data_IF_974938770483
#
_entry.id   IF_974938770483
#
_cell.length_a   1.000
_cell.length_b   1.000
_cell.length_c   1.000
_cell.angle_alpha   90.00
_cell.angle_beta   90.00
_cell.angle_gamma   90.00
#
_symmetry.space_group_name_H-M   'P 1'
#
loop_
_entity.id
_entity.type
_entity.pdbx_description
1 polymer ?
#
# COMPACT_ATOMS: atom_id res chain seq x y z
N UNK A 1 -22.84 -8.78 -5.46
CA UNK A 1 -21.66 -7.82 -4.72
C UNK A 1 -21.86 -6.99 -3.92
N UNK A 2 -21.64 -7.26 -2.70
CA UNK A 2 -22.06 -6.52 -1.02
C UNK A 2 -21.10 -5.77 -0.70
N UNK A 3 -19.52 -5.95 -1.33
CA UNK A 3 -18.30 -4.94 -0.83
C UNK A 3 -17.49 -5.28 -2.44
N UNK A 4 -16.95 -3.89 -2.23
CA UNK A 4 -15.67 -4.17 -3.83
C UNK A 4 -14.41 -4.19 -2.57
N UNK A 5 -13.25 -5.20 -2.58
CA UNK A 5 -12.16 -5.43 -2.41
C UNK A 5 -11.18 -5.35 -3.43
N UNK A 6 -10.55 -3.89 -3.35
CA UNK A 6 -9.45 -3.79 -4.01
C UNK A 6 -8.04 -3.86 -3.49
N UNK A 7 -7.01 -4.92 -4.26
CA UNK A 7 -5.68 -4.85 -3.98
C UNK A 7 -5.01 -3.64 -4.58
N UNK A 8 -4.74 -2.91 -4.14
CA UNK A 8 -3.86 -1.84 -4.94
C UNK A 8 -2.16 -1.60 -3.88
N UNK A 9 -1.64 -2.16 -4.85
CA UNK A 9 -0.11 -1.52 -4.91
C UNK A 9 0.76 -0.80 -5.42
N UNK A 10 1.69 -0.12 -5.23
CA UNK A 10 2.62 0.17 -6.58
C UNK A 10 2.91 0.09 -7.44
N UNK A 11 3.36 -1.60 -7.36
CA UNK A 11 3.66 -2.51 -8.44
C UNK A 11 2.90 -2.81 -9.51
N UNK A 12 1.48 -2.66 -9.05
CA UNK A 12 0.33 -3.11 -10.04
C UNK A 12 -0.84 -1.73 -10.84
N UNK A 13 -0.12 -0.68 -9.78
CA UNK A 13 -0.48 0.54 -10.10
C UNK A 13 0.49 1.77 -10.90
N UNK A 14 1.78 1.34 -11.21
CA UNK A 14 2.53 1.89 -11.92
C UNK A 14 4.10 1.29 -12.45
N UNK A 15 4.74 1.71 -13.14
CA UNK A 15 5.50 0.90 -14.03
C UNK A 15 6.58 0.81 -12.93
N UNK A 16 6.31 0.51 -11.54
CA UNK A 16 7.45 0.47 -10.86
C UNK A 16 7.98 -1.08 -10.55
N UNK A 17 7.79 -1.79 -11.22
CA UNK A 17 7.52 -3.82 -11.50
C UNK A 17 7.22 -3.68 -12.83
N UNK A 18 8.57 -4.59 -13.14
CA UNK A 18 8.74 -5.12 -14.09
C UNK A 18 8.08 -6.56 -14.61
N UNK A 19 6.83 -6.30 -15.09
CA UNK A 19 5.92 -8.41 -14.65
C UNK A 19 6.58 -9.42 -15.68
N UNK A 20 8.00 -8.74 -16.03
CA UNK A 20 8.22 -10.43 -16.86
C UNK A 20 9.05 -11.12 -15.41
N UNK A 21 9.59 -10.52 -14.58
CA UNK A 21 10.14 -11.04 -13.33
C UNK A 21 8.99 -11.82 -12.38
N UNK A 22 9.48 -12.68 -11.83
CA UNK A 22 8.79 -13.85 -10.91
C UNK A 22 8.81 -13.08 -9.26
N UNK A 23 7.97 -12.41 -8.69
CA UNK A 23 7.62 -11.87 -7.48
C UNK A 23 7.71 -12.74 -6.39
N UNK A 24 7.94 -14.50 -6.40
CA UNK A 24 8.09 -15.06 -5.56
C UNK A 24 9.69 -15.58 -5.68
N UNK A 25 10.60 -15.07 -6.74
CA UNK A 25 11.58 -15.49 -6.72
C UNK A 25 13.20 -15.27 -5.94
N UNK A 26 14.21 -15.42 -5.69
CA UNK A 26 15.55 -14.82 -4.54
C UNK A 26 15.87 -13.75 -5.47
N UNK A 27 15.48 -13.42 -6.77
CA UNK A 27 15.99 -12.57 -8.06
C UNK A 27 15.15 -11.37 -7.08
N UNK A 28 13.69 -11.12 -7.15
CA UNK A 28 13.03 -10.36 -6.74
C UNK A 28 13.09 -9.46 -5.44
N UNK A 29 13.62 -10.50 -4.63
CA UNK A 29 14.30 -9.75 -3.22
C UNK A 29 15.63 -9.29 -3.30
N UNK A 30 16.68 -9.82 -4.35
CA UNK A 30 17.72 -9.22 -4.18
C UNK A 30 17.33 -8.15 -5.28
N UNK A 31 16.80 -7.64 -6.22
CA UNK A 31 16.61 -6.88 -6.79
C UNK A 31 16.06 -5.73 -5.86
N UNK A 32 15.29 -6.27 -4.82
CA UNK A 32 14.59 -4.73 -4.26
C UNK A 32 15.02 -4.56 -3.14
N UNK A 33 16.30 -5.46 -2.23
CA UNK A 33 17.61 -5.35 -1.98
C UNK A 33 18.57 -3.98 -2.28
N UNK A 34 18.95 -4.20 -3.56
CA UNK A 34 19.53 -3.23 -4.49
C UNK A 34 19.40 -2.29 -5.07
N UNK A 35 18.09 -2.24 -5.34
CA UNK A 35 17.10 -1.80 -6.54
C UNK A 35 16.10 -0.84 -6.37
N UNK A 36 15.28 -1.41 -5.11
CA UNK A 36 13.88 -1.39 -4.91
C UNK A 36 13.72 -0.02 -4.28
N UNK A 37 14.69 0.60 -3.22
CA UNK A 37 14.44 1.42 -2.65
C UNK A 37 14.60 2.89 -3.72
N UNK A 38 16.27 2.91 -4.11
CA UNK A 38 16.61 3.93 -5.18
C UNK A 38 15.56 3.85 -6.25
N UNK A 39 15.18 3.10 -7.18
CA UNK A 39 14.00 3.58 -7.74
C UNK A 39 12.68 3.99 -7.08
N UNK A 40 12.16 3.95 -6.37
CA UNK A 40 11.20 4.73 -5.55
C UNK A 40 11.93 6.03 -5.20
N UNK A 41 12.89 6.48 -4.90
CA UNK A 41 13.82 7.41 -4.60
C UNK A 41 13.77 8.34 -5.05
N UNK A 42 14.23 7.84 -6.63
CA UNK A 42 15.00 8.99 -7.79
C UNK A 42 13.86 9.24 -8.62
N UNK A 43 12.18 9.07 -7.74
CA UNK A 43 11.00 9.33 -8.86
C UNK A 43 9.99 9.40 -8.02
N UNK A 44 9.84 9.77 -6.32
CA UNK A 44 8.87 9.44 -5.06
C UNK A 44 7.43 10.11 -5.63
N UNK A 45 7.42 11.69 -6.25
CA UNK A 45 6.34 11.97 -6.60
C UNK A 45 5.48 11.32 -7.42
N UNK A 46 5.89 10.97 -8.57
CA UNK A 46 5.34 10.14 -9.39
C UNK A 46 5.19 8.92 -8.95
N UNK A 47 5.34 8.17 -8.30
CA UNK A 47 5.18 6.82 -7.82
C UNK A 47 3.91 7.20 -6.92
N UNK A 48 4.22 7.64 -6.10
CA UNK A 48 3.15 8.66 -5.01
C UNK A 48 1.48 8.97 -5.90
N UNK A 49 1.91 9.79 -7.21
CA UNK A 49 0.80 10.39 -7.71
C UNK A 49 0.13 9.43 -8.51
N UNK A 50 0.85 7.88 -8.87
CA UNK A 50 -0.08 7.26 -9.79
C UNK A 50 -0.81 6.37 -8.63
N UNK A 51 -0.03 6.13 -7.55
CA UNK A 51 -0.62 5.04 -6.62
C UNK A 51 -2.11 6.01 -5.75
N UNK A 52 -2.25 7.52 -5.86
CA UNK A 52 -2.85 7.98 -5.47
C UNK A 52 -3.94 8.32 -6.45
N UNK A 53 -3.95 8.03 -7.67
CA UNK A 53 -4.73 8.52 -9.27
C UNK A 53 -5.15 6.63 -9.27
N UNK A 54 -4.98 6.17 -8.85
CA UNK A 54 -5.55 4.49 -8.63
C UNK A 54 -6.33 4.31 -7.19
N UNK A 55 -6.08 5.13 -6.33
CA UNK A 55 -6.89 4.50 -4.74
C UNK A 55 -7.94 5.95 -5.59
N UNK A 56 -7.96 6.99 -6.46
CA UNK A 56 -9.25 7.92 -6.44
C UNK A 56 -10.29 7.15 -7.81
N UNK A 57 -9.41 6.64 -8.19
CA UNK A 57 -10.38 5.66 -9.50
C UNK A 57 -11.37 4.55 -8.30
N UNK A 58 -10.53 3.72 -7.58
CA UNK A 58 -11.08 2.73 -6.62
C UNK A 58 -12.07 3.29 -5.71
N UNK A 59 -12.32 4.55 -5.24
CA UNK A 59 -13.18 5.56 -4.76
C UNK A 59 -14.69 6.29 -5.77
N UNK A 60 -14.12 6.34 -6.89
CA UNK A 60 -15.19 6.80 -7.64
C UNK A 60 -16.02 5.23 -8.43
N UNK A 61 -15.18 4.20 -8.49
CA UNK A 61 -16.20 2.87 -8.71
C UNK A 61 -17.01 2.88 -7.84
N UNK A 62 -16.68 2.74 -5.97
CA UNK A 62 -17.04 2.69 -5.05
C UNK A 62 -18.84 3.79 -4.89
N UNK A 63 -18.26 4.88 -4.89
CA UNK A 63 -19.01 6.10 -5.16
C UNK A 63 -20.62 5.98 -6.65
N UNK A 64 -20.25 5.10 -7.75
CA UNK A 64 -20.63 5.01 -8.53
C UNK A 64 -21.80 3.75 -8.82
N UNK A 65 -21.21 2.78 -7.39
CA UNK A 65 -22.17 1.65 -7.45
C UNK A 65 -22.66 1.75 -6.20
N UNK A 66 -22.22 2.36 -5.20
CA UNK A 66 -23.15 2.57 -4.00
C UNK A 66 -22.47 1.79 -2.70
N UNK A 67 -21.71 0.74 -3.44
CA UNK A 67 -20.97 -0.66 -2.79
C UNK A 67 -19.88 -0.15 -1.68
N UNK A 68 -20.34 -0.47 -0.34
CA UNK A 68 -18.81 -0.25 0.74
C UNK A 68 -17.05 -1.07 -0.15
N UNK A 69 -16.35 -0.23 0.30
CA UNK A 69 -15.22 -0.14 -0.80
C UNK A 69 -13.65 -0.99 0.66
N UNK A 70 -13.15 -1.85 0.84
CA UNK A 70 -12.18 -2.32 1.34
C UNK A 70 -10.95 -2.48 0.76
N UNK A 71 -9.95 -2.88 1.50
CA UNK A 71 -8.57 -3.15 1.11
C UNK A 71 -8.14 -2.89 2.19
N UNK A 72 -7.78 -5.14 1.86
CA UNK A 72 -6.48 -5.80 2.98
C UNK A 72 -4.98 -5.70 2.48
N UNK A 73 -4.99 -5.75 1.15
CA UNK A 73 -3.89 -6.02 0.54
C UNK A 73 -3.15 -4.65 -0.11
N UNK A 74 -1.93 -4.27 0.33
CA UNK A 74 -2.08 -2.81 -0.01
C UNK A 74 -0.29 -2.55 0.32
N UNK A 75 0.34 -1.13 0.68
CA UNK A 75 0.30 -0.16 -0.78
C UNK A 75 1.37 0.10 -1.32
N UNK A 76 2.19 -0.88 -0.95
CA UNK A 76 3.47 -0.29 -1.63
C UNK A 76 4.23 -1.64 -2.84
N UNK A 77 4.75 -2.62 -2.31
CA UNK A 77 5.12 -4.00 -2.93
C UNK A 77 4.14 -5.18 -2.14
N UNK A 78 4.17 -6.08 -3.19
CA UNK A 78 3.32 -7.28 -2.82
C UNK A 78 3.93 -8.20 -1.86
N UNK A 79 5.00 -8.27 -2.49
CA UNK A 79 5.74 -9.37 -1.54
C UNK A 79 7.25 -8.48 -1.03
N UNK A 80 7.17 -8.85 0.33
CA UNK A 80 8.66 -7.90 1.32
C UNK A 80 8.97 -9.14 2.20
N UNK A 81 9.53 -9.03 2.68
CA UNK A 81 10.14 -9.61 3.97
C UNK A 81 10.94 -9.56 4.73
N UNK A 82 11.85 -9.52 6.11
CA UNK A 82 13.03 -9.31 7.00
C UNK A 82 13.84 -10.43 6.22
N UNK A 83 14.80 -9.07 5.67
CA UNK A 83 16.16 -10.12 5.31
C UNK A 83 17.24 -8.84 5.24
N UNK A 84 18.28 -8.94 5.38
CA UNK A 84 19.77 -8.30 4.77
C UNK A 84 19.16 -7.25 2.99
N UNK A 85 19.50 -6.25 3.56
CA UNK A 85 19.34 -4.66 2.79
C UNK A 85 17.64 -4.65 1.93
N UNK A 86 17.01 -5.25 2.98
CA UNK A 86 15.58 -4.89 2.70
C UNK A 86 15.11 -3.77 3.58
N UNK A 87 15.04 -2.27 3.43
CA UNK A 87 15.00 -2.10 4.63
C UNK A 87 12.98 -0.98 4.41
N UNK A 88 12.61 -1.34 5.89
CA UNK A 88 11.14 -0.92 5.93
C UNK A 88 10.81 0.40 5.51
N UNK A 89 11.34 1.36 5.84
CA UNK A 89 11.57 2.80 6.33
C UNK A 89 10.97 3.47 4.52
N UNK A 90 11.35 3.26 3.60
CA UNK A 90 10.68 3.67 2.38
C UNK A 90 9.20 2.53 2.30
N UNK A 91 9.29 1.54 2.62
CA UNK A 91 7.98 0.89 2.43
C UNK A 91 6.71 1.11 2.91
N UNK A 92 7.12 1.62 4.27
CA UNK A 92 6.19 2.47 5.43
C UNK A 92 5.96 3.95 5.10
N UNK A 93 6.71 4.48 4.60
CA UNK A 93 6.32 5.60 4.03
C UNK A 93 5.62 5.81 3.34
N UNK A 94 5.42 4.91 1.74
CA UNK A 94 4.65 4.85 0.62
C UNK A 94 3.26 3.81 1.01
N UNK A 95 3.23 3.19 2.54
CA UNK A 95 1.98 2.59 3.19
C UNK A 95 1.38 3.43 3.44
N UNK A 96 2.05 4.40 4.17
CA UNK A 96 1.25 5.53 4.98
C UNK A 96 0.71 6.85 4.00
N UNK A 97 1.47 6.39 3.15
CA UNK A 97 1.12 7.73 1.51
C UNK A 97 -0.38 7.08 0.99
N UNK A 98 -0.46 5.90 0.95
CA UNK A 98 -1.75 4.96 0.38
C UNK A 98 -2.69 5.04 1.54
N UNK A 99 -2.43 4.62 2.74
CA UNK A 99 -3.35 4.81 4.17
C UNK A 99 -3.98 6.16 4.10
N UNK A 100 -3.60 7.04 3.84
CA UNK A 100 -3.72 8.27 4.45
C UNK A 100 -4.72 9.12 3.06
N UNK A 101 -4.47 8.70 2.20
CA UNK A 101 -4.83 8.77 0.29
C UNK A 101 -6.31 8.15 0.37
N UNK A 102 -6.46 6.92 0.85
CA UNK A 102 -7.50 6.36 0.55
C UNK A 102 -8.24 6.70 2.08
N UNK A 103 -8.03 6.82 3.09
CA UNK A 103 -8.75 7.60 4.26
C UNK A 103 -9.83 9.00 4.06
N UNK A 104 -8.86 9.48 3.32
CA UNK A 104 -9.23 11.18 2.77
C UNK A 104 -10.09 11.17 1.67
N UNK A 105 -10.52 10.21 0.94
CA UNK A 105 -11.62 9.40 0.06
C UNK A 105 -12.75 9.49 0.60
N UNK A 106 -13.14 9.17 1.97
CA UNK A 106 -14.36 8.69 2.55
C UNK A 106 -14.77 7.63 1.98
N UNK A 107 -14.03 6.75 1.35
CA UNK A 107 -15.47 5.62 0.82
C UNK A 107 -15.11 4.40 1.35
N UNK A 108 -13.43 4.20 1.34
CA UNK A 108 -13.16 2.56 2.55
C UNK A 108 -13.96 2.53 3.96
N UNK A 109 -14.60 1.38 4.02
CA UNK A 109 -15.24 1.08 5.32
C UNK A 109 -14.52 0.04 5.81
N UNK A 110 -13.12 -0.34 5.01
CA UNK A 110 -12.29 -1.58 5.92
C UNK A 110 -11.24 -1.17 4.94
N UNK A 111 -10.15 -0.55 5.69
CA UNK A 111 -8.64 0.13 5.39
C UNK A 111 -7.27 -0.91 5.99
N UNK A 112 -6.62 -1.37 5.32
CA UNK A 112 -5.48 -1.89 5.84
C UNK A 112 -4.07 -1.15 5.79
N UNK A 113 -3.22 -1.16 6.88
CA UNK A 113 -1.93 0.41 6.75
C UNK A 113 -0.72 -0.82 5.48
N UNK A 114 -0.92 -2.00 5.57
CA UNK A 114 -0.51 -2.72 4.58
C UNK A 114 -0.58 -4.17 4.60
N UNK A 115 -0.51 -5.29 3.63
CA UNK A 115 -0.49 -6.37 3.75
C UNK A 115 0.57 -7.21 4.70
N UNK A 116 1.77 -6.44 4.57
CA UNK A 116 2.53 -7.12 5.98
C UNK A 116 2.24 -6.86 7.60
N UNK A 117 1.35 -6.43 8.04
CA UNK A 117 0.26 -5.97 8.83
C UNK A 117 0.59 -7.19 10.42
N UNK A 118 1.39 -8.27 9.90
CA UNK A 118 1.24 -9.24 11.35
C UNK A 118 2.52 -9.98 11.95
N UNK A 119 2.64 -10.46 12.86
CA UNK A 119 4.02 -10.61 13.57
C UNK A 119 5.23 -11.40 12.78
N UNK A 120 4.82 -11.65 12.25
CA UNK A 120 6.03 -12.53 10.74
C UNK A 120 6.81 -11.31 9.90
N UNK A 121 6.25 -10.73 10.38
CA UNK A 121 7.30 -8.91 9.55
C UNK A 121 7.18 -8.35 10.72
N UNK A 122 8.73 -8.41 11.23
CA UNK A 122 8.69 -7.87 12.59
C UNK A 122 9.38 -6.75 12.13
N UNK A 123 10.06 -5.92 10.82
CA UNK A 123 10.15 -4.73 10.66
C UNK A 123 9.15 -3.79 10.42
N UNK A 124 8.16 -4.40 9.75
CA UNK A 124 6.95 -3.62 9.69
C UNK A 124 6.24 -3.40 11.10
N UNK A 125 5.73 -4.81 11.96
CA UNK A 125 5.30 -4.84 12.99
C UNK A 125 5.75 -3.83 14.18
N UNK A 126 6.82 -4.08 14.59
CA UNK A 126 7.83 -2.78 15.97
C UNK A 126 6.98 -1.80 15.47
N UNK A 127 7.26 -1.09 15.26
CA UNK A 127 7.09 0.45 15.60
C UNK A 127 5.41 0.66 15.82
N UNK A 128 4.71 0.54 17.33
CA UNK A 128 3.92 0.75 17.44
C UNK A 128 3.33 2.22 17.71
N UNK A 129 4.23 3.17 17.07
CA UNK A 129 4.15 4.24 16.94
C UNK A 129 3.39 4.90 15.67
N UNK A 130 3.61 4.12 14.67
CA UNK A 130 3.73 4.31 13.28
C UNK A 130 2.23 3.56 12.96
N UNK A 131 1.74 2.45 13.31
CA UNK A 131 0.65 1.84 13.45
C UNK A 131 -0.68 2.54 14.31
N UNK A 132 -0.26 3.50 15.55
CA UNK A 132 -1.31 3.84 16.23
C UNK A 132 -1.60 5.34 15.28
N UNK A 133 -0.70 6.11 14.39
CA UNK A 133 -0.93 7.32 13.82
C UNK A 133 -2.09 6.86 12.67
N UNK A 134 -1.85 5.87 11.69
CA UNK A 134 -2.40 5.43 10.76
C UNK A 134 -3.60 4.77 10.99
N UNK A 135 -3.86 3.89 11.92
CA UNK A 135 -5.12 3.58 12.51
C UNK A 135 -5.92 4.94 13.54
N UNK A 136 -5.36 5.69 13.69
CA UNK A 136 -6.31 6.78 14.12
C UNK A 136 -6.69 7.49 13.28
N UNK A 137 -5.73 7.79 11.73
CA UNK A 137 -6.51 8.22 10.61
C UNK A 137 -7.45 7.73 10.17
N UNK A 138 -7.31 6.29 10.09
CA UNK A 138 -8.65 5.43 9.38
C UNK A 138 -9.58 5.28 10.53
N UNK A 139 -9.98 5.79 11.60
CA UNK A 139 -10.76 5.59 12.40
C UNK A 139 -11.40 6.82 12.70
N UNK A 140 -10.92 7.96 12.11
CA UNK A 140 -11.55 9.26 12.33
C UNK A 140 -11.44 9.79 10.70
N UNK A 141 -11.35 8.67 9.56
CA UNK A 141 -12.26 9.09 8.42
C UNK A 141 -13.84 9.01 8.45
N UNK A 142 -14.62 9.79 7.92
CA UNK A 142 -15.87 9.96 7.34
C UNK A 142 -15.92 9.10 5.90
N UNK A 143 -16.99 8.11 6.43
CA UNK A 143 -17.09 7.14 5.52
C UNK A 143 -19.02 8.04 4.92
N UNK A 144 -18.42 8.18 3.43
CA UNK A 144 -19.54 8.62 2.52
C UNK A 144 -20.78 8.02 2.11
N UNK A 145 -21.27 8.02 2.46
CA UNK A 145 -22.77 6.64 1.82
C UNK A 145 -23.32 7.74 0.65
#
# INVERSE_FOLDING_TARGET
>A
MDLIDTHLWLMNTSDFFDWSHDIDSEEHYEWLATEGENRYRENVENWENQLRAEIEAAAEWARSTGLPLATTESWAVIHYTDRPGLDWEWVKELCAVGTRAAAATGQWTALSTSNFCGPQFRGMWEDIEWHQELTTTVKNASVNY
#
